data_IF_349865162835
#
_entry.id   IF_349865162835
#
_cell.length_a   1.000
_cell.length_b   1.000
_cell.length_c   1.000
_cell.angle_alpha   90.00
_cell.angle_beta   90.00
_cell.angle_gamma   90.00
#
_symmetry.space_group_name_H-M   'P 1'
#
loop_
_entity.id
_entity.type
_entity.pdbx_description
1 polymer ?
#
# COMPACT_ATOMS: atom_id res chain seq x y z
N UNK A 1 11.54 -8.99 -36.85
CA UNK A 1 13.13 -8.79 -36.52
C UNK A 1 12.85 -7.74 -35.44
N UNK A 2 13.61 -7.79 -34.22
CA UNK A 2 13.13 -7.29 -33.08
C UNK A 2 13.14 -5.58 -33.14
N UNK A 3 11.76 -5.44 -32.68
CA UNK A 3 11.74 -3.59 -32.36
C UNK A 3 12.40 -2.86 -31.04
N UNK A 4 12.48 -1.89 -31.51
CA UNK A 4 13.82 -1.04 -30.72
C UNK A 4 13.26 -1.31 -29.26
N UNK A 5 13.50 -1.75 -28.42
CA UNK A 5 13.79 -1.24 -26.91
C UNK A 5 14.18 -0.13 -26.74
N UNK A 6 13.95 0.77 -26.76
CA UNK A 6 14.36 2.04 -26.55
C UNK A 6 14.38 2.31 -24.42
N UNK A 7 15.29 2.42 -24.16
CA UNK A 7 15.70 2.65 -22.58
C UNK A 7 14.74 4.30 -22.56
N UNK A 8 13.59 3.93 -21.75
CA UNK A 8 12.71 4.88 -21.42
C UNK A 8 13.64 5.53 -20.44
N UNK A 9 14.48 6.68 -21.15
CA UNK A 9 15.23 7.89 -20.44
C UNK A 9 13.78 8.99 -20.15
N UNK A 10 13.44 8.60 -18.37
CA UNK A 10 12.18 9.47 -18.57
C UNK A 10 13.30 10.80 -17.94
N UNK A 11 12.76 12.04 -18.04
CA UNK A 11 13.27 13.38 -17.57
C UNK A 11 12.73 13.30 -16.54
N UNK A 12 13.80 13.37 -15.04
CA UNK A 12 12.91 13.69 -13.84
C UNK A 12 12.14 14.96 -13.53
N UNK A 13 11.87 15.86 -14.39
CA UNK A 13 11.74 17.09 -14.15
C UNK A 13 9.82 17.03 -14.73
N UNK A 14 9.45 16.15 -14.92
CA UNK A 14 8.15 15.56 -15.30
C UNK A 14 7.19 14.44 -14.12
N UNK A 15 7.91 14.68 -13.45
CA UNK A 15 6.82 13.59 -12.51
C UNK A 15 5.90 14.62 -11.64
N UNK A 16 5.35 15.08 -12.05
CA UNK A 16 3.42 15.70 -10.94
C UNK A 16 3.17 14.69 -10.96
N UNK A 17 3.28 13.43 -10.59
CA UNK A 17 2.59 12.07 -10.12
C UNK A 17 3.47 11.03 -9.61
N UNK A 18 3.81 10.95 -8.13
CA UNK A 18 3.90 9.37 -7.71
C UNK A 18 3.85 8.29 -8.28
N UNK A 19 5.14 7.72 -8.66
CA UNK A 19 4.81 5.87 -10.23
C UNK A 19 4.24 4.98 -9.36
N UNK A 20 4.20 5.50 -7.92
CA UNK A 20 4.02 4.12 -7.11
C UNK A 20 2.84 4.75 -6.29
N UNK A 21 1.61 3.77 -6.21
CA UNK A 21 0.69 4.32 -4.93
C UNK A 21 0.36 3.33 -3.93
N UNK A 22 0.57 3.38 -2.79
CA UNK A 22 -0.36 2.69 -2.11
C UNK A 22 -2.10 2.45 -1.69
N UNK A 23 -2.17 1.37 -1.67
CA UNK A 23 -4.02 1.17 -1.87
C UNK A 23 -4.06 -0.13 -0.03
N UNK A 24 -4.72 0.63 0.48
CA UNK A 24 -5.49 -0.13 1.65
C UNK A 24 -6.50 -0.73 1.75
N UNK A 25 -6.54 -1.64 2.72
CA UNK A 25 -7.49 -2.79 2.88
C UNK A 25 -7.82 -3.55 4.31
N UNK A 26 -8.69 -3.60 4.26
CA UNK A 26 -9.11 -4.37 6.12
C UNK A 26 -8.46 -5.74 5.66
N UNK A 27 -7.96 -5.96 6.67
CA UNK A 27 -7.45 -7.50 7.37
C UNK A 27 -7.36 -8.17 8.33
N UNK A 28 -8.48 -8.70 8.45
CA UNK A 28 -8.68 -9.49 9.74
C UNK A 28 -7.65 -9.39 10.67
N UNK A 29 -6.69 -10.53 10.24
CA UNK A 29 -5.15 -10.89 10.78
C UNK A 29 -4.07 -11.18 9.38
N UNK A 30 -2.67 -10.74 10.03
CA UNK A 30 -1.50 -11.06 9.01
C UNK A 30 -1.69 -12.46 8.53
N UNK A 31 -1.75 -12.14 6.91
CA UNK A 31 -1.54 -13.88 6.30
C UNK A 31 0.07 -13.86 6.52
N UNK A 32 0.26 -15.30 6.16
CA UNK A 32 1.84 -15.59 5.70
C UNK A 32 2.01 -14.73 4.09
N UNK A 33 3.04 -13.63 3.80
CA UNK A 33 3.30 -13.28 2.33
C UNK A 33 2.92 -14.38 1.18
N UNK A 34 3.07 -15.48 0.95
CA UNK A 34 3.26 -16.50 -0.19
C UNK A 34 1.44 -16.93 -0.20
N UNK A 35 0.95 -17.41 1.07
CA UNK A 35 -0.72 -17.10 1.06
C UNK A 35 -1.43 -15.77 0.47
N UNK A 36 -1.00 -14.54 0.57
CA UNK A 36 -1.77 -13.84 0.52
C UNK A 36 -1.63 -13.49 -0.72
N UNK A 37 -0.29 -13.79 -1.45
CA UNK A 37 -0.31 -13.56 -3.08
C UNK A 37 -0.80 -14.72 -3.94
N UNK A 38 -0.92 -15.79 -3.40
CA UNK A 38 -1.91 -17.06 -3.91
C UNK A 38 -3.50 -16.32 -4.15
N UNK A 39 -3.79 -15.95 -3.30
CA UNK A 39 -5.23 -15.32 -3.11
C UNK A 39 -5.75 -14.23 -3.91
N UNK A 40 -4.23 -12.93 -4.16
CA UNK A 40 -4.22 -11.94 -5.09
C UNK A 40 -4.35 -12.84 -6.56
N UNK A 41 -3.81 -13.66 -6.98
CA UNK A 41 -3.48 -14.60 -8.18
C UNK A 41 -5.16 -15.30 -8.46
N UNK A 42 -5.75 -15.36 -7.23
CA UNK A 42 -6.96 -16.33 -7.36
C UNK A 42 -8.01 -15.37 -7.94
N UNK A 43 -7.65 -13.75 -7.67
CA UNK A 43 -8.57 -13.05 -7.81
C UNK A 43 -8.43 -12.28 -9.27
N UNK A 44 -7.86 -12.97 -9.91
CA UNK A 44 -6.97 -12.36 -11.32
C UNK A 44 -5.92 -11.01 -11.00
N UNK A 45 -5.68 -11.13 -10.24
CA UNK A 45 -4.52 -9.84 -10.02
C UNK A 45 -3.35 -10.56 -10.20
N UNK A 46 -2.58 -9.86 -11.33
CA UNK A 46 -1.11 -10.03 -11.19
C UNK A 46 -0.43 -9.51 -10.84
N UNK A 47 0.19 -10.57 -10.00
CA UNK A 47 0.81 -10.38 -8.70
C UNK A 47 2.54 -9.63 -8.94
N UNK A 48 2.98 -9.94 -9.95
CA UNK A 48 3.76 -9.62 -10.49
C UNK A 48 3.85 -7.72 -10.61
N UNK A 49 3.14 -7.15 -10.60
CA UNK A 49 3.03 -5.71 -10.87
C UNK A 49 2.74 -4.92 -9.67
N UNK A 50 2.38 -5.94 -8.35
CA UNK A 50 2.18 -5.77 -6.89
C UNK A 50 3.75 -5.62 -6.70
N UNK A 51 4.53 -4.64 -6.15
CA UNK A 51 5.87 -4.40 -5.51
C UNK A 51 5.99 -5.24 -3.76
N UNK A 52 5.04 -4.38 -2.96
CA UNK A 52 4.91 -4.63 -1.72
C UNK A 52 3.52 -5.05 -1.22
N UNK A 53 4.08 -5.66 -0.08
CA UNK A 53 2.08 -5.91 0.42
C UNK A 53 2.62 -5.39 2.32
N UNK A 54 3.10 -5.01 2.56
CA UNK A 54 2.76 -4.12 3.72
C UNK A 54 1.85 -4.28 4.88
N UNK A 55 2.03 -4.55 6.13
CA UNK A 55 1.29 -3.93 7.15
C UNK A 55 1.21 -2.84 8.10
N UNK A 56 0.89 -1.46 7.81
CA UNK A 56 1.20 -0.71 8.44
C UNK A 56 0.04 -0.42 9.97
N UNK A 57 -0.88 -1.18 10.26
CA UNK A 57 -1.42 -1.04 11.51
C UNK A 57 -2.10 -2.73 11.52
N UNK A 58 -2.76 -2.71 12.59
CA UNK A 58 -3.49 -3.86 12.79
C UNK A 58 -5.07 -3.25 12.62
N UNK A 59 -4.91 -4.69 11.50
CA UNK A 59 -6.27 -4.85 10.86
C UNK A 59 -6.32 -4.08 9.10
N UNK A 60 -5.00 -3.81 8.96
CA UNK A 60 -4.65 -3.20 7.42
C UNK A 60 -3.72 -3.95 7.18
N UNK A 61 -4.05 -3.98 5.34
CA UNK A 61 -2.74 -4.17 4.77
C UNK A 61 -2.99 -3.31 3.52
N UNK A 62 -1.18 -2.80 3.09
CA UNK A 62 -1.38 -1.82 2.13
C UNK A 62 -0.54 -2.76 1.18
N UNK A 63 -0.88 -2.20 -0.34
CA UNK A 63 -0.30 -3.10 -1.58
C UNK A 63 0.20 -1.57 -2.22
N UNK A 64 1.61 -1.98 -2.82
CA UNK A 64 2.24 -0.99 -3.58
C UNK A 64 2.10 -1.47 -4.80
N UNK A 65 1.59 -0.25 -5.45
CA UNK A 65 1.18 -1.12 -7.09
C UNK A 65 1.81 0.24 -7.81
N UNK A 66 2.31 0.37 -9.14
CA UNK A 66 2.97 1.26 -10.01
C UNK A 66 0.97 2.06 -10.61
N UNK A 67 1.05 2.92 -10.66
CA UNK A 67 0.05 3.98 -11.29
C UNK A 67 -0.56 3.38 -12.36
N UNK A 68 0.15 3.40 -13.56
CA UNK A 68 -0.31 3.06 -14.61
C UNK A 68 -1.09 1.24 -14.61
N UNK A 69 -1.27 0.61 -13.43
CA UNK A 69 -1.86 -0.47 -12.89
C UNK A 69 -3.06 -0.04 -12.32
N UNK A 70 -2.87 1.19 -11.50
CA UNK A 70 -4.18 0.99 -10.61
C UNK A 70 -5.22 0.91 -11.61
N UNK A 71 -5.45 1.55 -12.32
CA UNK A 71 -6.97 1.03 -13.02
C UNK A 71 -7.69 0.15 -13.37
N UNK A 72 -6.52 -0.85 -13.85
CA UNK A 72 -6.59 -2.26 -13.91
C UNK A 72 -6.86 -2.90 -13.09
N UNK A 73 -5.86 -2.54 -11.68
CA UNK A 73 -6.33 -3.29 -10.37
C UNK A 73 -7.92 -3.17 -9.78
N UNK A 74 -8.30 -1.78 -9.44
CA UNK A 74 -9.76 -1.12 -9.28
C UNK A 74 -10.52 -1.93 -10.06
N UNK A 75 -10.52 -2.04 -11.39
CA UNK A 75 -10.89 -2.80 -12.20
C UNK A 75 -11.78 -4.01 -11.78
N UNK A 76 -10.33 -4.76 -11.39
CA UNK A 76 -10.51 -6.44 -10.95
C UNK A 76 -11.66 -6.23 -9.57
N UNK A 77 -10.81 -5.51 -8.80
CA UNK A 77 -11.60 -5.77 -7.47
C UNK A 77 -12.82 -4.90 -7.47
N UNK A 78 -13.48 -3.65 -8.07
CA UNK A 78 -15.16 -3.77 -8.50
C UNK A 78 -15.55 -4.99 -9.17
N UNK A 79 -15.19 -5.78 -9.71
CA UNK A 79 -15.94 -7.33 -10.18
C UNK A 79 -16.17 -7.93 -8.89
N UNK A 80 -15.35 -7.84 -7.94
CA UNK A 80 -15.12 -8.57 -6.15
C UNK A 80 -15.77 -7.84 -5.76
N UNK A 81 -16.31 -6.71 -5.53
CA UNK A 81 -17.03 -6.34 -4.76
C UNK A 81 -16.14 -5.61 -3.21
N UNK A 82 -14.84 -5.42 -3.82
CA UNK A 82 -13.59 -5.16 -2.77
C UNK A 82 -13.49 -3.94 -3.11
N UNK A 83 -13.48 -2.89 -1.66
CA UNK A 83 -13.69 -1.61 -1.77
C UNK A 83 -12.04 -1.53 -0.95
N UNK A 84 -11.11 -0.65 -1.63
CA UNK A 84 -9.71 -0.10 -0.85
C UNK A 84 -9.97 0.99 -0.22
N UNK A 85 -10.00 1.15 1.01
CA UNK A 85 -9.83 1.89 1.96
C UNK A 85 -9.05 3.51 1.44
N UNK A 86 -9.90 4.56 1.23
CA UNK A 86 -9.13 5.67 1.00
C UNK A 86 -8.37 6.72 1.77
N UNK A 87 -9.65 6.97 3.35
CA UNK A 87 -9.10 7.79 4.19
C UNK A 87 -8.00 7.64 5.69
N UNK A 88 -7.51 6.47 5.23
CA UNK A 88 -6.30 5.76 6.27
C UNK A 88 -5.30 6.75 6.27
N UNK A 89 -4.99 7.19 7.76
CA UNK A 89 -3.78 7.93 8.44
C UNK A 89 -3.26 7.00 9.19
N UNK A 90 -2.25 6.56 8.41
CA UNK A 90 -1.19 6.07 9.10
C UNK A 90 -0.62 6.49 10.45
N UNK A 91 -0.51 7.68 10.71
CA UNK A 91 0.19 8.43 11.74
C UNK A 91 -0.84 8.75 12.22
N UNK A 92 -1.96 7.92 12.36
CA UNK A 92 -2.96 8.48 13.74
C UNK A 92 -2.40 7.76 14.47
N UNK A 93 -2.60 8.41 16.28
CA UNK A 93 -2.50 7.85 17.48
C UNK A 93 -2.87 6.60 17.10
N UNK A 94 -3.99 5.87 16.81
CA UNK A 94 -4.77 4.99 17.01
C UNK A 94 -3.73 3.62 16.66
N UNK A 95 -3.02 3.86 15.59
CA UNK A 95 -2.31 2.52 15.28
C UNK A 95 -1.16 2.47 15.75
N UNK A 96 -0.54 3.31 16.37
CA UNK A 96 0.38 3.07 17.11
C UNK A 96 0.05 2.54 18.59
N UNK A 97 0.54 1.56 18.98
CA UNK A 97 0.43 -0.04 19.38
C UNK A 97 1.32 0.03 20.71
N UNK A 98 2.50 0.66 20.91
CA UNK A 98 3.17 0.73 21.73
C UNK A 98 3.06 0.87 23.06
N UNK A 99 3.00 -0.33 24.20
CA UNK A 99 2.72 -0.22 25.53
C UNK A 99 3.39 0.78 26.55
N UNK A 100 4.33 1.41 25.74
CA UNK A 100 5.17 2.73 26.49
C UNK A 100 4.24 3.85 26.42
N UNK A 101 3.81 3.64 25.11
CA UNK A 101 3.52 5.24 24.56
C UNK A 101 2.10 5.21 24.67
N UNK A 102 1.28 4.22 25.80
CA UNK A 102 -0.17 4.28 26.04
C UNK A 102 -0.47 5.39 27.43
N UNK A 103 0.19 5.99 27.19
CA UNK A 103 0.53 7.22 29.11
C UNK A 103 0.32 8.71 28.01
N UNK A 104 0.51 8.44 27.05
CA UNK A 104 0.62 9.72 26.09
C UNK A 104 -0.69 10.45 25.31
N UNK A 105 -1.10 11.72 25.68
CA UNK A 105 -1.59 12.33 24.64
C UNK A 105 -1.92 12.12 23.00
N UNK A 106 -3.03 11.76 22.55
CA UNK A 106 -3.40 11.32 21.52
C UNK A 106 -2.41 12.53 20.15
N UNK A 107 -2.17 13.96 20.43
CA UNK A 107 -1.33 14.65 19.57
C UNK A 107 0.40 14.22 19.95
N UNK A 108 0.77 13.82 21.02
CA UNK A 108 1.68 13.22 20.98
C UNK A 108 1.96 11.98 20.47
N UNK A 109 1.35 11.34 20.88
CA UNK A 109 1.41 10.15 20.09
C UNK A 109 1.59 10.07 18.38
N UNK A 110 1.09 10.97 17.79
CA UNK A 110 0.83 11.11 16.40
C UNK A 110 2.04 12.08 16.10
N UNK A 111 2.44 12.48 16.67
CA UNK A 111 4.26 12.92 16.52
C UNK A 111 4.87 12.01 16.71
N UNK A 112 4.98 11.20 17.53
CA UNK A 112 6.41 10.19 17.45
C UNK A 112 5.65 9.33 16.57
N UNK A 113 4.82 9.18 15.85
CA UNK A 113 4.38 8.17 14.97
C UNK A 113 5.09 8.74 13.64
N UNK A 114 5.49 9.43 13.48
CA UNK A 114 5.95 10.65 12.09
C UNK A 114 7.79 10.53 12.91
N UNK A 115 8.09 10.88 13.74
CA UNK A 115 9.77 10.32 14.17
C UNK A 115 9.87 9.55 13.39
N UNK A 116 9.27 8.49 14.19
CA UNK A 116 9.57 6.86 13.62
C UNK A 116 9.97 6.68 12.38
N UNK A 117 8.71 7.35 11.31
CA UNK A 117 8.61 6.41 10.02
C UNK A 117 9.60 7.42 9.13
N UNK A 118 10.05 8.77 9.75
CA UNK A 118 11.23 9.24 8.99
C UNK A 118 12.89 9.11 9.57
N UNK A 119 13.32 8.38 10.57
CA UNK A 119 14.68 7.83 10.26
C UNK A 119 14.73 6.80 9.72
#
# INVERSE_FOLDING_TARGET
MLVCNTSRVVDPSILEDPQYRYFHFACKYRKKLAKYRSQLRRLGLDTGRILDIHYPAKGIVALLIHQEYSTDFLATLAKHKLEPITDFDQFAAANLNDPALLTLDDAARAAKARELCLE
#
